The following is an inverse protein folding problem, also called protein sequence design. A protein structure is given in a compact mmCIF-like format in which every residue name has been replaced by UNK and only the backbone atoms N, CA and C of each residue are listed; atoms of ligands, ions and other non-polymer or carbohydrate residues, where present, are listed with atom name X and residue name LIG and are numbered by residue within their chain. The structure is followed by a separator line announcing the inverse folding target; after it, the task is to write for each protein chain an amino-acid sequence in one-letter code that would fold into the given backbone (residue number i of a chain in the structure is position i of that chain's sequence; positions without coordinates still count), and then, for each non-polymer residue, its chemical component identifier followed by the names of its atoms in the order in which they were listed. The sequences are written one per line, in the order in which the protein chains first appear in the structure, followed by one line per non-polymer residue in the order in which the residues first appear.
data_IF_424153041795
#
_entry.id   IF_424153041795
#
_cell.length_a   1.000
_cell.length_b   1.000
_cell.length_c   1.000
_cell.angle_alpha   90.00
_cell.angle_beta   90.00
_cell.angle_gamma   90.00
#
_symmetry.space_group_name_H-M   'P 1'
#
loop_
_entity.id
_entity.type
_entity.pdbx_description
1 polymer ?
#
# COMPACT_ATOMS: atom_id res chain seq x y z
N UNK A 1 0.18 26.16 5.04
CA UNK A 1 1.10 25.04 5.57
C UNK A 1 1.42 24.13 4.43
N UNK A 2 2.92 23.88 3.41
CA UNK A 2 3.09 22.73 3.02
C UNK A 2 3.97 21.72 2.98
N UNK A 3 3.42 20.83 3.39
CA UNK A 3 3.82 19.47 3.81
C UNK A 3 4.65 19.09 2.60
N UNK A 4 5.71 19.49 2.13
CA UNK A 4 6.71 18.56 1.23
C UNK A 4 7.40 17.26 2.37
N UNK A 5 6.81 16.43 2.33
CA UNK A 5 7.16 14.74 2.00
C UNK A 5 6.62 13.88 1.32
N UNK A 6 7.45 14.19 0.04
CA UNK A 6 7.14 12.94 -0.56
C UNK A 6 7.53 11.70 -0.47
N UNK A 7 6.69 11.24 0.14
CA UNK A 7 7.69 9.74 0.93
C UNK A 7 7.05 9.09 -0.71
N UNK A 8 8.55 7.94 -1.36
CA UNK A 8 8.29 7.58 -2.15
C UNK A 8 7.56 6.30 -1.71
N UNK A 9 6.20 5.87 -2.50
CA UNK A 9 5.48 4.50 -2.42
C UNK A 9 6.38 3.47 -1.90
N UNK A 10 6.20 2.14 -1.34
CA UNK A 10 6.74 1.56 -1.20
C UNK A 10 6.93 0.43 -2.70
N UNK A 11 5.77 0.26 -3.89
CA UNK A 11 5.78 0.04 -4.65
C UNK A 11 5.08 0.86 -6.10
N UNK A 12 5.79 1.35 -6.39
CA UNK A 12 4.50 2.26 -8.07
C UNK A 12 5.03 1.51 -9.44
N UNK A 13 4.50 0.92 -9.64
CA UNK A 13 4.66 -0.10 -11.37
C UNK A 13 3.45 -0.12 -12.13
N UNK A 14 3.58 -0.14 -13.53
CA UNK A 14 2.98 -0.77 -14.45
C UNK A 14 2.93 -2.04 -14.48
N UNK A 15 1.73 -2.27 -14.26
CA UNK A 15 1.88 -3.96 -14.79
C UNK A 15 0.23 -4.25 -15.68
N UNK A 16 0.53 -5.36 -16.10
CA UNK A 16 -0.37 -5.95 -17.23
C UNK A 16 -0.72 -7.20 -16.40
N UNK A 17 -2.03 -6.97 -16.53
CA UNK A 17 -2.65 -7.99 -16.44
C UNK A 17 -3.40 -9.52 -17.30
N UNK A 18 -3.94 -10.48 -16.58
CA UNK A 18 -3.95 -11.35 -17.04
C UNK A 18 -4.85 -11.58 -18.86
N UNK A 19 -6.10 -10.79 -19.06
CA UNK A 19 -6.27 -9.95 -20.17
C UNK A 19 -5.38 -9.26 -20.93
N UNK A 20 -3.99 -9.00 -20.28
CA UNK A 20 -3.60 -8.25 -21.82
C UNK A 20 -3.69 -6.56 -21.55
N UNK A 21 -4.26 -6.22 -20.34
CA UNK A 21 -4.88 -4.96 -19.84
C UNK A 21 -3.91 -4.58 -18.79
N UNK A 22 -3.09 -2.94 -18.97
CA UNK A 22 -2.46 -2.46 -18.58
C UNK A 22 -2.89 -1.55 -17.21
N UNK A 23 -2.28 -1.97 -15.98
CA UNK A 23 -2.88 -0.58 -15.04
C UNK A 23 -1.52 -0.64 -13.88
N UNK A 24 -1.61 0.89 -13.19
CA UNK A 24 -0.63 1.67 -12.33
C UNK A 24 -1.31 0.65 -11.47
N UNK A 25 -0.05 0.00 -10.66
CA UNK A 25 -0.29 -0.43 -9.26
C UNK A 25 0.47 0.83 -8.20
N UNK A 26 -0.19 0.76 -7.39
CA UNK A 26 0.53 1.54 -6.00
C UNK A 26 0.18 0.83 -4.63
N UNK A 27 1.27 0.49 -4.20
CA UNK A 27 1.02 -0.53 -2.84
C UNK A 27 1.97 0.25 -1.79
N UNK A 28 1.57 0.27 -0.78
CA UNK A 28 2.70 1.07 0.58
C UNK A 28 2.24 -0.53 1.74
N UNK A 29 3.47 -0.38 2.32
CA UNK A 29 3.38 -1.03 3.64
C UNK A 29 3.45 -0.13 4.88
N UNK A 30 2.30 -0.55 5.54
CA UNK A 30 2.51 0.04 7.31
C UNK A 30 2.86 -0.90 8.19
N UNK A 31 3.69 -0.52 9.12
CA UNK A 31 3.99 -1.38 10.50
C UNK A 31 3.52 -0.67 11.47
N UNK A 32 2.44 0.69 11.28
CA UNK A 32 1.88 1.16 12.11
C UNK A 32 0.52 2.18 11.93
N UNK A 33 -0.39 2.06 12.67
CA UNK A 33 -1.46 2.78 12.83
C UNK A 33 -1.35 4.52 12.61
N UNK A 34 -1.24 4.79 10.80
CA UNK A 34 -0.82 6.52 10.74
C UNK A 34 -2.27 6.99 10.08
N UNK A 35 -2.75 8.15 10.75
CA UNK A 35 -3.84 8.57 11.17
C UNK A 35 -4.23 9.24 9.28
N UNK A 36 -2.89 10.15 8.96
CA UNK A 36 -3.42 10.57 7.76
C UNK A 36 -3.30 9.91 6.24
N UNK A 37 -3.57 8.69 6.47
CA UNK A 37 -2.28 7.29 5.29
C UNK A 37 -4.02 7.32 4.62
N UNK A 38 -5.47 7.26 5.18
CA UNK A 38 -6.24 7.45 3.91
C UNK A 38 -6.35 8.18 3.03
N UNK A 39 -5.94 10.01 3.59
CA UNK A 39 -6.18 11.15 2.94
C UNK A 39 -5.17 11.21 1.51
N UNK A 40 -3.73 10.42 2.35
CA UNK A 40 -2.62 10.61 1.20
C UNK A 40 -3.00 9.65 0.21
N UNK A 41 -3.56 8.13 -0.03
CA UNK A 41 -3.79 7.65 -0.70
C UNK A 41 -4.49 8.26 -1.42
N UNK A 42 -5.87 8.84 -1.16
CA UNK A 42 -6.50 9.88 -2.24
C UNK A 42 -5.54 10.81 -2.62
N UNK A 43 -5.03 11.64 -2.33
CA UNK A 43 -3.93 12.48 -3.14
C UNK A 43 -2.79 11.86 -4.14
N UNK A 44 -2.45 10.77 -3.51
CA UNK A 44 -1.88 9.87 -4.88
C UNK A 44 -2.18 9.59 -5.70
N UNK A 45 -3.76 9.03 -5.76
CA UNK A 45 -4.54 8.65 -6.60
C UNK A 45 -4.96 9.62 -7.79
N UNK A 46 -4.95 10.55 -7.39
CA UNK A 46 -5.40 12.04 -7.74
C UNK A 46 -4.31 12.32 -8.62
N UNK A 47 -3.23 12.18 -8.16
CA UNK A 47 -1.87 13.13 -8.63
C UNK A 47 -1.59 11.32 -10.07
N UNK A 48 -1.49 10.36 -9.76
CA UNK A 48 -1.32 9.47 -10.71
C UNK A 48 -2.14 9.42 -11.89
N UNK A 49 -3.73 9.75 -11.55
CA UNK A 49 -4.69 9.81 -12.70
C UNK A 49 -4.45 10.90 -13.23
N UNK A 50 -3.70 11.85 -13.14
CA UNK A 50 -3.46 13.16 -13.75
C UNK A 50 -2.30 12.62 -14.44
N UNK A 51 -0.81 11.89 -14.15
CA UNK A 51 -0.16 12.01 -14.89
C UNK A 51 -0.51 10.29 -15.66
N UNK A 52 -0.95 9.46 -15.21
CA UNK A 52 -1.56 8.52 -16.65
C UNK A 52 -3.07 8.57 -16.84
N UNK A 53 -3.08 8.87 -17.31
CA UNK A 53 -4.67 9.44 -17.46
C UNK A 53 -5.57 8.28 -18.29
N UNK A 54 -4.67 7.25 -19.08
CA UNK A 54 -5.78 6.36 -19.70
C UNK A 54 -5.33 5.26 -19.13
N UNK A 55 -4.63 5.04 -18.16
CA UNK A 55 -4.85 3.76 -17.34
C UNK A 55 -5.16 3.72 -15.89
N UNK A 56 -5.94 2.43 -15.46
CA UNK A 56 -6.61 2.46 -14.28
C UNK A 56 -5.51 2.43 -13.22
N UNK A 57 -5.95 2.96 -11.94
CA UNK A 57 -4.99 2.96 -10.87
C UNK A 57 -5.79 2.19 -9.81
N UNK A 58 -4.99 0.89 -9.18
CA UNK A 58 -5.65 -0.09 -8.07
C UNK A 58 -4.42 0.21 -6.96
N UNK A 59 -4.90 0.62 -5.72
CA UNK A 59 -4.20 0.89 -4.67
C UNK A 59 -4.73 -0.03 -3.48
N UNK A 60 -3.34 -0.01 -2.99
CA UNK A 60 -3.27 -1.58 -2.00
C UNK A 60 -2.54 -0.27 -0.68
N UNK A 61 -2.90 -0.81 0.56
CA UNK A 61 -1.92 -1.09 1.76
C UNK A 61 -2.11 -2.23 3.06
N UNK A 62 -1.37 -2.82 2.85
CA UNK A 62 -0.77 -3.83 3.68
C UNK A 62 -0.02 -3.30 5.01
N UNK A 63 -0.85 -3.51 5.68
CA UNK A 63 -1.15 -3.35 7.15
C UNK A 63 -0.35 -4.42 7.91
N UNK A 64 0.74 -4.41 8.84
CA UNK A 64 1.21 -5.60 9.12
C UNK A 64 1.27 -5.33 10.74
N UNK A 65 0.43 -5.56 11.65
CA UNK A 65 0.53 -5.70 13.00
C UNK A 65 0.10 -7.01 13.64
N UNK A 66 0.04 -6.99 15.15
CA UNK A 66 -0.70 -7.57 16.68
C UNK A 66 -2.09 -7.53 16.79
N UNK A 67 -2.35 -5.99 16.11
CA UNK A 67 -4.14 -5.86 16.32
C UNK A 67 -3.96 -5.03 14.91
N UNK A 68 -5.97 -4.88 14.77
CA UNK A 68 -5.91 -4.28 13.27
C UNK A 68 -5.96 -2.60 13.73
N UNK A 69 -5.61 -1.89 12.62
CA UNK A 69 -5.54 -0.16 12.50
C UNK A 69 -6.79 0.28 12.55
N UNK A 70 -6.93 1.36 13.70
CA UNK A 70 -7.93 1.92 13.49
C UNK A 70 -8.12 3.38 12.76
N UNK A 71 -7.53 3.75 12.46
CA UNK A 71 -7.11 5.14 11.47
C UNK A 71 -7.18 4.59 9.99
N UNK A 72 -6.33 3.16 9.27
CA UNK A 72 -6.14 2.86 8.16
C UNK A 72 -7.59 2.27 7.92
N UNK A 73 -8.40 3.04 6.89
CA UNK A 73 -10.04 1.89 7.24
C UNK A 73 -9.99 1.47 5.78
N UNK A 74 -9.09 1.63 4.64
CA UNK A 74 -9.42 1.39 3.43
C UNK A 74 -10.34 2.50 2.82
N UNK A 75 -11.24 3.49 3.32
CA UNK A 75 -11.63 4.65 2.80
C UNK A 75 -11.50 5.99 3.48
N UNK A 76 -11.78 6.93 2.85
CA UNK A 76 -12.10 8.22 3.04
C UNK A 76 -13.13 8.96 2.81
N UNK A 77 -13.86 9.73 3.70
CA UNK A 77 -15.46 9.66 3.18
C UNK A 77 -15.53 11.49 3.90
N UNK A 78 -15.81 12.19 3.50
CA UNK A 78 -16.27 13.39 3.55
C UNK A 78 -17.97 14.05 2.76
N UNK A 79 -18.42 14.85 3.15
CA UNK A 79 -19.60 15.13 2.66
C UNK A 79 -19.91 15.48 1.20
N UNK A 80 -18.32 15.86 0.52
CA UNK A 80 -17.82 16.15 -1.04
C UNK A 80 -17.17 15.04 -1.47
N UNK A 81 -16.33 14.26 -0.91
CA UNK A 81 -15.42 13.43 -1.16
C UNK A 81 -15.68 11.53 -0.88
N UNK A 82 -15.99 10.56 -1.65
CA UNK A 82 -15.93 9.69 -1.33
C UNK A 82 -14.56 8.82 -1.98
N UNK A 83 -13.57 8.25 -1.65
CA UNK A 83 -12.48 7.56 -2.24
C UNK A 83 -12.19 5.93 -1.24
N UNK A 84 -11.91 5.37 -1.27
CA UNK A 84 -11.20 3.91 -1.20
C UNK A 84 -10.15 3.19 -2.24
N UNK A 85 -9.89 2.47 -1.16
CA UNK A 85 -8.31 1.41 -1.86
C UNK A 85 -8.58 0.27 -0.74
N UNK A 86 -7.89 -0.16 -1.34
CA UNK A 86 -7.39 -2.19 -0.92
C UNK A 86 -6.49 -2.07 0.08
N UNK A 87 -7.79 -2.50 1.42
CA UNK A 87 -6.66 -2.73 2.86
C UNK A 87 -6.52 -3.87 3.07
N UNK A 88 -5.35 -4.26 3.04
CA UNK A 88 -4.79 -5.85 3.44
C UNK A 88 -4.42 -6.02 4.58
N UNK A 89 -4.82 -6.55 6.00
CA UNK A 89 -4.25 -6.61 7.59
C UNK A 89 -3.91 -7.77 7.37
N UNK A 90 -2.33 -7.81 7.70
CA UNK A 90 -1.84 -9.30 7.73
C UNK A 90 -1.66 -9.10 9.82
N UNK A 91 -2.53 -9.98 10.56
CA UNK A 91 -2.36 -9.69 12.16
C UNK A 91 -0.83 -11.11 12.37
N UNK A 92 0.51 -10.41 12.90
CA UNK A 92 1.45 -11.17 13.87
C UNK A 92 0.87 -11.23 14.60
N UNK A 93 0.41 -12.55 14.87
CA UNK A 93 0.35 -13.19 16.75
C UNK A 93 1.69 -13.28 16.64
N UNK A 94 1.97 -13.00 18.11
CA UNK A 94 3.15 -13.35 18.56
C UNK A 94 3.69 -14.54 19.39
N UNK A 95 4.34 -15.70 18.05
CA UNK A 95 4.86 -16.96 18.23
C UNK A 95 5.50 -17.15 17.64
N UNK A 96 7.04 -16.62 17.70
CA UNK A 96 8.60 -16.89 17.26
C UNK A 96 8.88 -16.48 16.04
N UNK A 97 8.51 -15.52 15.04
CA UNK A 97 8.58 -15.21 13.94
C UNK A 97 9.35 -13.39 14.59
N UNK A 98 10.58 -13.65 15.08
CA UNK A 98 10.94 -12.35 15.31
C UNK A 98 12.32 -12.31 14.08
N UNK A 99 11.49 -11.73 12.35
CA UNK A 99 12.52 -11.32 11.84
C UNK A 99 13.08 -9.99 12.45
N UNK A 100 14.14 -8.99 13.17
CA UNK A 100 14.22 -8.41 13.28
C UNK A 100 14.22 -7.47 11.53
N UNK A 101 13.41 -6.80 11.36
CA UNK A 101 13.38 -6.13 10.15
C UNK A 101 13.06 -4.36 10.29
N UNK A 102 14.85 -4.85 10.29
CA UNK A 102 15.42 -3.16 10.86
C UNK A 102 15.44 -2.46 9.53
N UNK A 103 14.61 -2.35 8.68
CA UNK A 103 14.17 -1.66 7.75
C UNK A 103 12.98 -2.07 6.81
N UNK A 104 11.99 -1.05 6.59
CA UNK A 104 10.90 -1.30 6.15
C UNK A 104 10.45 -1.88 4.57
N UNK A 105 11.39 -1.51 3.79
CA UNK A 105 11.96 -1.07 2.30
C UNK A 105 12.11 -2.80 1.98
N UNK A 106 13.02 -3.93 3.17
CA UNK A 106 13.72 -4.92 2.60
C UNK A 106 12.41 -6.14 2.89
N UNK A 107 11.83 -5.36 3.83
CA UNK A 107 10.66 -6.20 4.17
C UNK A 107 9.34 -6.94 3.18
N UNK A 108 8.84 -5.52 2.26
CA UNK A 108 8.25 -5.20 1.75
C UNK A 108 8.87 -6.06 0.21
N UNK A 109 10.35 -6.24 -0.38
CA UNK A 109 10.79 -7.10 -1.24
C UNK A 109 10.12 -8.20 -0.57
N UNK A 110 10.70 -9.06 0.05
CA UNK A 110 10.44 -10.47 0.66
C UNK A 110 8.72 -10.40 0.57
N UNK A 111 7.67 -9.88 1.03
CA UNK A 111 6.53 -9.60 1.23
C UNK A 111 5.63 -9.66 -0.32
N UNK A 112 6.46 -8.95 -0.83
CA UNK A 112 6.37 -9.11 -2.37
C UNK A 112 6.85 -10.14 -3.24
N UNK A 113 7.31 -10.64 -3.14
CA UNK A 113 8.01 -11.87 -3.70
C UNK A 113 6.85 -13.55 -3.09
N UNK A 114 6.55 -13.46 -2.01
CA UNK A 114 5.86 -14.32 -1.49
C UNK A 114 4.60 -13.79 -1.84
N UNK A 115 3.83 -12.70 -2.26
CA UNK A 115 2.67 -12.13 -2.96
C UNK A 115 2.77 -12.22 -3.83
N UNK A 116 3.83 -12.56 -4.80
CA UNK A 116 3.72 -12.86 -6.65
C UNK A 116 4.15 -14.52 -6.56
N UNK A 117 3.58 -14.99 -5.68
CA UNK A 117 3.83 -16.82 -5.56
C UNK A 117 5.55 -17.44 -5.60
N UNK A 118 6.60 -16.58 -5.79
CA UNK A 118 8.13 -16.71 -5.33
C UNK A 118 8.25 -16.83 -4.51
N UNK A 119 8.89 -18.48 -3.94
CA UNK A 119 9.31 -18.52 -2.41
C UNK A 119 11.30 -17.60 -2.97
N UNK A 120 11.12 -17.23 -1.97
CA UNK A 120 12.45 -16.60 -1.22
C UNK A 120 13.64 -17.46 -1.88
N UNK A 121 14.97 -16.90 -2.70
CA UNK A 121 16.08 -18.10 -3.04
C UNK A 121 16.52 -17.36 -1.27
N UNK A 122 16.89 -18.56 -0.86
CA UNK A 122 17.62 -18.52 0.19
C UNK A 122 19.51 -18.06 0.00
#
# INVERSE_FOLDING_TARGET
MQFTKERDPDELSKVELANGEEQILHAEVHLKDEQEVNLRMCEYYVMLKRREKKLDIVQYIIFIGSEDPKHITGFYETDVLKYRYNLIVLKIYRSKFFFPLKTPRRSFSQFWQIFKGKTPKQ
#
